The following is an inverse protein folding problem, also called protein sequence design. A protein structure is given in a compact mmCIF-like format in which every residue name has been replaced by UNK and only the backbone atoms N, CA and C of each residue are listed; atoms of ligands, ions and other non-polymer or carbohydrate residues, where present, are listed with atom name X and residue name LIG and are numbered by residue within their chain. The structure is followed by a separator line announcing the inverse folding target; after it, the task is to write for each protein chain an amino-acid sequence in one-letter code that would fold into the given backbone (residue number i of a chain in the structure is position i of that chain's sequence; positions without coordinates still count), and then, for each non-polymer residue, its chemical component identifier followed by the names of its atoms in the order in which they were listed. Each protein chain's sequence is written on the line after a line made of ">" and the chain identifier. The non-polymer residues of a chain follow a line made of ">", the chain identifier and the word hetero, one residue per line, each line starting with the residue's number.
data_IF_837265190375
#
_entry.id   IF_837265190375
#
_cell.length_a   1.000
_cell.length_b   1.000
_cell.length_c   1.000
_cell.angle_alpha   90.00
_cell.angle_beta   90.00
_cell.angle_gamma   90.00
#
_symmetry.space_group_name_H-M   'P 1'
#
loop_
_entity.id
_entity.type
_entity.pdbx_description
1 polymer ?
#
# COMPACT_ATOMS: atom_id res chain seq x y z
N UNK A 1 -11.99 29.52 -12.76
CA UNK A 1 -12.42 29.13 -11.60
C UNK A 1 -12.91 29.76 -10.63
N UNK A 2 -13.16 31.25 -10.50
CA UNK A 2 -14.18 32.06 -9.74
C UNK A 2 -15.88 31.38 -10.41
N UNK A 3 -16.22 31.50 -11.83
CA UNK A 3 -17.16 30.36 -12.55
C UNK A 3 -17.53 29.91 -11.94
N UNK A 4 -16.52 28.12 -11.43
CA UNK A 4 -16.70 27.34 -10.77
C UNK A 4 -17.67 27.02 -9.57
N UNK A 5 -16.69 27.97 -8.57
CA UNK A 5 -17.32 28.33 -7.29
C UNK A 5 -18.49 28.83 -7.32
N UNK A 6 -18.89 29.61 -8.01
CA UNK A 6 -19.88 30.49 -8.11
C UNK A 6 -21.27 29.36 -8.43
N UNK A 7 -21.01 28.81 -9.44
CA UNK A 7 -22.04 27.54 -10.05
C UNK A 7 -22.41 26.43 -8.95
N UNK A 8 -21.40 26.07 -8.41
CA UNK A 8 -21.52 24.76 -7.10
C UNK A 8 -21.99 25.26 -5.89
N UNK A 9 -21.24 27.05 -5.61
CA UNK A 9 -22.33 27.15 -4.80
C UNK A 9 -23.53 27.84 -4.73
N UNK A 10 -24.21 28.56 -6.29
CA UNK A 10 -25.23 28.84 -6.19
C UNK A 10 -26.48 27.69 -6.69
N UNK A 11 -26.17 26.60 -6.95
CA UNK A 11 -26.36 25.14 -7.41
C UNK A 11 -27.06 24.69 -5.83
N UNK A 12 -25.61 23.99 -4.96
CA UNK A 12 -26.08 23.80 -3.84
C UNK A 12 -26.78 24.57 -2.48
N UNK A 13 -27.18 25.77 -3.07
CA UNK A 13 -27.52 26.45 -2.23
C UNK A 13 -29.11 26.25 -2.85
N UNK A 14 -28.98 25.76 -4.21
CA UNK A 14 -30.84 26.03 -4.58
C UNK A 14 -31.57 24.99 -3.98
N UNK A 15 -30.57 23.97 -3.87
CA UNK A 15 -31.26 22.53 -3.36
C UNK A 15 -31.05 21.98 -2.07
N UNK A 16 -32.23 21.80 -1.19
CA UNK A 16 -32.00 21.41 0.14
C UNK A 16 -31.96 19.85 0.08
N UNK A 17 -32.36 19.51 -1.03
CA UNK A 17 -31.66 17.71 -0.46
C UNK A 17 -30.22 17.43 -1.09
N UNK A 18 -29.76 16.45 0.12
CA UNK A 18 -28.39 16.47 0.17
C UNK A 18 -28.14 15.63 -1.29
N UNK A 19 -29.00 14.64 -1.98
CA UNK A 19 -28.76 13.84 -3.11
C UNK A 19 -28.00 14.42 -3.93
N UNK A 20 -28.90 15.72 -4.28
CA UNK A 20 -28.92 16.40 -5.49
C UNK A 20 -27.86 17.87 -5.62
N UNK A 21 -27.14 17.78 -4.46
CA UNK A 21 -25.59 18.58 -4.27
C UNK A 21 -24.72 17.86 -4.83
N UNK A 22 -23.68 19.28 -5.67
CA UNK A 22 -22.53 18.32 -5.83
C UNK A 22 -21.56 18.21 -5.03
N UNK A 23 -20.99 17.20 -4.65
CA UNK A 23 -19.69 16.61 -3.79
C UNK A 23 -18.50 17.15 -4.44
N UNK A 24 -18.11 16.43 -5.99
CA UNK A 24 -17.32 17.09 -6.29
C UNK A 24 -17.19 17.08 -8.28
N UNK A 25 -16.03 17.60 -8.48
CA UNK A 25 -15.97 18.24 -10.42
C UNK A 25 -14.63 16.73 -10.88
N UNK A 26 -15.48 16.59 -11.94
CA UNK A 26 -14.20 15.58 -12.64
C UNK A 26 -13.84 16.43 -13.56
N UNK A 27 -12.72 16.50 -14.16
CA UNK A 27 -11.83 16.92 -15.18
C UNK A 27 -10.81 16.21 -16.20
N UNK A 28 -11.70 16.23 -17.51
CA UNK A 28 -11.08 15.45 -18.61
C UNK A 28 -11.14 16.25 -19.36
N UNK A 29 -9.21 16.55 -20.02
CA UNK A 29 -8.40 16.09 -19.01
C UNK A 29 -7.55 17.44 -18.85
N UNK A 30 -6.71 17.12 -17.98
CA UNK A 30 -5.72 18.24 -17.59
C UNK A 30 -5.11 18.96 -18.69
N UNK A 31 -4.67 18.32 -20.00
CA UNK A 31 -3.72 18.57 -21.45
C UNK A 31 -4.59 19.85 -22.00
N UNK A 32 -6.11 19.46 -22.00
CA UNK A 32 -6.42 20.19 -22.78
C UNK A 32 -6.96 22.25 -21.84
N UNK A 33 -6.26 22.11 -20.71
CA UNK A 33 -6.21 23.37 -20.38
C UNK A 33 -5.22 24.23 -21.08
N UNK A 34 -5.46 26.01 -21.46
CA UNK A 34 -4.46 26.54 -21.90
C UNK A 34 -3.35 27.10 -20.44
N UNK A 35 -2.44 26.89 -21.45
CA UNK A 35 -1.22 26.83 -20.09
C UNK A 35 -0.56 25.62 -19.76
N UNK A 36 -1.48 24.24 -19.91
CA UNK A 36 -0.75 23.19 -19.45
C UNK A 36 0.30 22.79 -20.49
N UNK A 37 0.49 22.88 -21.52
CA UNK A 37 1.31 23.10 -22.58
C UNK A 37 2.62 23.89 -22.79
N UNK A 38 2.43 25.17 -22.10
CA UNK A 38 3.83 26.08 -22.13
C UNK A 38 4.49 25.94 -21.08
N UNK A 39 6.03 26.65 -21.69
CA UNK A 39 6.64 26.92 -20.10
C UNK A 39 6.06 27.85 -19.12
N UNK A 40 4.50 28.05 -18.69
CA UNK A 40 4.81 28.37 -17.40
C UNK A 40 4.11 27.75 -16.31
N UNK A 41 5.18 26.71 -15.87
CA UNK A 41 4.99 26.27 -15.02
C UNK A 41 4.43 26.21 -13.49
N UNK A 42 4.48 27.67 -13.16
CA UNK A 42 4.40 28.77 -12.51
C UNK A 42 2.57 28.88 -12.34
N UNK A 43 1.92 28.98 -13.65
CA UNK A 43 0.61 29.37 -13.39
C UNK A 43 -0.28 27.79 -13.22
N UNK A 44 0.54 27.20 -13.71
CA UNK A 44 -0.11 25.52 -13.31
C UNK A 44 -0.16 25.47 -11.82
N UNK A 45 0.93 25.54 -11.19
CA UNK A 45 1.36 25.66 -9.65
C UNK A 45 0.53 26.34 -8.67
N UNK A 46 0.23 27.54 -9.61
CA UNK A 46 -1.45 28.23 -8.70
C UNK A 46 -2.25 27.70 -8.84
N UNK A 47 -2.66 27.73 -9.81
CA UNK A 47 -4.40 26.52 -10.30
C UNK A 47 -4.26 25.39 -9.36
N UNK A 48 -3.30 25.20 -9.21
CA UNK A 48 -3.24 23.46 -8.28
C UNK A 48 -3.57 23.78 -6.69
N UNK A 49 -3.01 24.96 -6.41
CA UNK A 49 -3.31 25.62 -4.65
C UNK A 49 -4.63 26.47 -4.72
N UNK A 50 -4.71 27.19 -5.84
CA UNK A 50 -6.36 27.87 -5.95
C UNK A 50 -7.23 26.53 -5.27
N UNK A 51 -7.23 25.59 -6.23
CA UNK A 51 -8.49 24.18 -6.43
C UNK A 51 -8.40 23.75 -4.77
N UNK A 52 -6.82 23.39 -4.61
CA UNK A 52 -6.65 22.88 -3.20
C UNK A 52 -7.88 23.74 -2.10
N UNK A 53 -7.62 24.67 -2.05
CA UNK A 53 -8.46 25.68 -1.16
C UNK A 53 -9.61 25.74 -1.62
N UNK A 54 -10.16 25.46 -3.13
CA UNK A 54 -11.52 25.74 -3.27
C UNK A 54 -12.12 24.44 -2.67
N UNK A 55 -11.94 23.29 -2.63
CA UNK A 55 -12.17 21.90 -2.48
C UNK A 55 -12.01 22.18 -1.09
N UNK A 56 -11.38 22.59 -0.27
CA UNK A 56 -11.80 22.56 1.38
C UNK A 56 -12.73 23.62 1.56
N UNK A 57 -12.61 24.77 0.84
CA UNK A 57 -13.76 26.03 1.44
C UNK A 57 -15.07 25.61 1.31
N UNK A 58 -15.66 24.71 -0.20
CA UNK A 58 -16.40 24.00 -0.53
C UNK A 58 -16.96 22.71 0.08
N UNK A 59 -16.14 21.75 0.61
CA UNK A 59 -16.11 20.37 1.43
C UNK A 59 -16.64 19.79 0.09
N UNK A 60 -15.67 19.63 -1.52
CA UNK A 60 -15.67 18.74 -2.11
C UNK A 60 -14.98 17.81 -2.64
N UNK A 61 -14.63 17.13 -3.30
CA UNK A 61 -13.55 16.56 -4.32
C UNK A 61 -13.23 17.21 -5.49
N UNK A 62 -11.87 16.86 -5.87
CA UNK A 62 -11.86 17.77 -7.31
C UNK A 62 -10.88 16.44 -8.15
N UNK A 63 -11.90 15.68 -9.43
CA UNK A 63 -10.50 14.77 -9.74
C UNK A 63 -10.21 15.54 -11.23
N UNK A 64 -8.89 15.23 -11.17
CA UNK A 64 -8.48 15.55 -12.24
C UNK A 64 -7.68 14.27 -13.48
N UNK A 65 -7.77 14.38 -14.73
CA UNK A 65 -7.07 12.99 -15.36
C UNK A 65 -6.13 13.85 -16.09
N UNK A 66 -5.07 13.32 -16.02
CA UNK A 66 -3.85 13.71 -16.09
C UNK A 66 -3.10 12.82 -17.14
N UNK A 67 -2.48 12.88 -18.39
CA UNK A 67 -1.90 11.90 -19.72
C UNK A 67 -0.63 11.75 -18.93
N UNK A 68 -0.04 10.29 -19.27
CA UNK A 68 1.48 9.64 -19.58
C UNK A 68 2.25 10.12 -20.59
N UNK A 69 3.31 10.69 -20.87
CA UNK A 69 3.75 10.64 -22.35
C UNK A 69 3.86 9.56 -23.04
N UNK A 70 3.20 9.39 -24.07
CA UNK A 70 3.79 7.71 -24.74
C UNK A 70 4.89 7.31 -24.88
N UNK A 71 5.87 7.89 -24.55
CA UNK A 71 7.49 7.17 -24.41
C UNK A 71 8.03 7.11 -23.39
N UNK A 72 6.97 7.11 -21.96
CA UNK A 72 6.47 7.14 -20.54
C UNK A 72 7.36 5.75 -20.66
N UNK A 73 8.39 5.30 -19.89
CA UNK A 73 8.89 3.82 -19.10
C UNK A 73 8.45 3.75 -17.99
N UNK A 74 8.36 1.82 -17.75
CA UNK A 74 7.60 1.94 -16.42
C UNK A 74 8.87 0.51 -16.22
N UNK A 75 9.44 0.73 -15.64
CA UNK A 75 10.67 -0.34 -14.83
C UNK A 75 10.20 -1.47 -14.14
N UNK A 76 10.48 -2.70 -14.63
CA UNK A 76 10.25 -3.89 -14.07
C UNK A 76 10.26 -3.69 -12.88
N UNK A 77 11.21 -3.55 -11.78
CA UNK A 77 11.74 -3.29 -10.50
C UNK A 77 10.83 -2.84 -9.83
N UNK A 78 10.54 -1.69 -10.24
CA UNK A 78 9.43 -0.64 -9.41
C UNK A 78 8.61 -0.30 -10.16
N UNK A 79 7.26 -1.23 -11.07
CA UNK A 79 6.43 -0.42 -11.70
C UNK A 79 5.66 0.71 -10.69
N UNK A 80 5.66 0.51 -9.85
CA UNK A 80 4.95 1.92 -9.36
C UNK A 80 5.22 2.79 -8.70
N UNK A 81 6.69 3.14 -8.50
CA UNK A 81 7.30 3.85 -7.90
C UNK A 81 7.68 5.49 -8.56
N UNK A 82 7.57 5.08 -9.64
CA UNK A 82 7.91 6.11 -10.72
C UNK A 82 6.53 6.89 -11.29
N UNK A 83 5.09 6.74 -11.07
CA UNK A 83 4.31 6.61 -11.02
C UNK A 83 3.52 8.48 -11.67
N UNK A 84 4.28 8.75 -10.37
CA UNK A 84 3.66 10.41 -10.36
C UNK A 84 4.54 11.57 -11.31
N UNK A 85 6.01 10.61 -11.27
CA UNK A 85 6.90 11.21 -12.08
C UNK A 85 6.72 10.80 -13.66
N UNK A 86 5.72 10.08 -13.92
CA UNK A 86 5.80 9.66 -15.41
C UNK A 86 5.04 10.74 -16.17
N UNK A 87 3.67 11.60 -15.50
CA UNK A 87 3.19 12.46 -15.62
C UNK A 87 3.90 13.70 -16.74
N UNK A 88 3.27 14.25 -17.17
CA UNK A 88 4.00 15.18 -18.28
C UNK A 88 4.20 16.57 -16.91
N UNK A 89 4.83 17.38 -16.79
CA UNK A 89 4.86 18.34 -15.51
C UNK A 89 4.94 17.67 -14.62
N UNK A 90 6.15 16.75 -14.27
CA UNK A 90 6.64 16.05 -12.97
C UNK A 90 5.89 16.63 -11.30
N UNK A 91 6.44 17.90 -11.42
CA UNK A 91 6.84 18.52 -9.78
C UNK A 91 5.53 18.86 -9.14
N UNK A 92 4.25 18.98 -9.98
CA UNK A 92 2.87 19.28 -9.68
C UNK A 92 2.12 18.27 -9.53
N UNK A 93 2.36 16.94 -10.26
CA UNK A 93 1.48 16.08 -9.63
C UNK A 93 2.14 15.62 -8.57
N UNK A 94 3.47 15.12 -8.38
CA UNK A 94 4.15 15.13 -7.03
C UNK A 94 3.92 15.76 -5.59
N UNK A 95 3.36 16.84 -6.14
CA UNK A 95 3.16 17.55 -4.60
C UNK A 95 1.75 18.53 -4.29
N UNK A 96 1.17 18.69 -5.12
CA UNK A 96 -0.52 19.60 -4.84
C UNK A 96 -1.54 18.26 -4.66
N UNK A 97 -1.56 17.47 -5.44
CA UNK A 97 -2.55 16.27 -5.37
C UNK A 97 -2.64 15.53 -3.75
N UNK A 98 -4.02 15.50 -3.26
CA UNK A 98 -3.85 14.99 -1.57
C UNK A 98 -3.40 13.27 -2.26
N UNK A 99 -4.13 12.92 -3.66
CA UNK A 99 -4.08 11.78 -3.84
C UNK A 99 -3.40 11.68 -5.76
N UNK A 100 -2.56 10.85 -5.73
CA UNK A 100 -2.74 10.51 -7.53
C UNK A 100 -3.16 9.04 -7.49
N UNK A 101 -3.74 8.60 -8.55
CA UNK A 101 -4.33 7.39 -8.80
C UNK A 101 -3.57 6.88 -10.19
N UNK A 102 -2.72 6.41 -10.34
CA UNK A 102 -2.38 5.78 -11.31
C UNK A 102 -3.40 4.62 -12.45
N UNK A 103 -3.66 4.89 -13.38
CA UNK A 103 -5.05 3.97 -14.25
C UNK A 103 -3.62 3.46 -15.61
N UNK A 104 -3.36 2.05 -15.71
CA UNK A 104 -2.41 1.59 -16.80
C UNK A 104 -2.87 0.36 -16.77
N UNK A 105 -2.59 0.27 -18.52
CA UNK A 105 -2.57 -1.41 -19.14
C UNK A 105 -1.73 -2.36 -18.56
N UNK A 106 -1.37 -3.44 -17.96
CA UNK A 106 -0.74 -4.32 -17.36
C UNK A 106 0.61 -4.26 -18.61
N UNK A 107 2.07 -4.55 -17.82
CA UNK A 107 2.87 -4.55 -18.39
C UNK A 107 3.09 -5.94 -18.72
N UNK A 108 4.13 -5.83 -19.73
CA UNK A 108 5.00 -6.26 -21.00
C UNK A 108 6.18 -6.55 -21.28
N UNK A 109 7.33 -6.71 -20.14
CA UNK A 109 8.74 -6.63 -20.43
C UNK A 109 9.44 -7.23 -20.94
N UNK A 110 10.30 -7.16 -22.66
CA UNK A 110 10.98 -7.98 -23.07
C UNK A 110 12.61 -7.70 -22.82
N UNK A 111 13.16 -9.08 -21.65
CA UNK A 111 14.74 -8.65 -21.40
C UNK A 111 15.06 -10.25 -21.86
N UNK A 112 16.73 -9.98 -21.52
CA UNK A 112 17.36 -10.70 -22.23
C UNK A 112 17.37 -12.30 -22.07
N UNK A 113 16.46 -12.57 -21.14
CA UNK A 113 16.56 -13.28 -20.22
C UNK A 113 14.64 -14.21 -21.18
N UNK A 114 13.77 -13.42 -21.56
CA UNK A 114 12.52 -13.89 -22.36
C UNK A 114 11.93 -12.72 -22.10
N UNK A 115 10.34 -13.16 -22.12
CA UNK A 115 9.09 -12.37 -21.52
C UNK A 115 8.90 -12.39 -20.42
N UNK A 116 8.46 -11.05 -19.57
CA UNK A 116 8.32 -10.79 -17.77
C UNK A 116 6.63 -10.16 -17.97
N UNK A 117 5.79 -11.02 -17.36
CA UNK A 117 4.41 -10.49 -17.61
C UNK A 117 4.23 -10.07 -15.92
N UNK A 118 3.89 -8.90 -15.76
CA UNK A 118 3.05 -8.38 -14.36
C UNK A 118 1.91 -9.23 -14.46
N UNK A 119 1.77 -9.37 -12.81
CA UNK A 119 1.10 -10.10 -12.32
C UNK A 119 0.39 -11.57 -13.18
N UNK A 120 1.77 -12.26 -13.45
CA UNK A 120 1.63 -13.50 -14.09
C UNK A 120 0.54 -14.80 -13.10
N UNK A 121 0.72 -14.48 -12.19
CA UNK A 121 -0.67 -15.83 -11.33
C UNK A 121 -1.60 -15.18 -11.97
N UNK A 122 -2.29 -14.05 -12.34
CA UNK A 122 -3.70 -13.37 -12.74
C UNK A 122 -3.56 -13.72 -13.98
N UNK A 123 -2.71 -14.05 -15.44
CA UNK A 123 -2.41 -14.33 -16.30
C UNK A 123 -2.81 -15.51 -16.34
N UNK A 124 -2.41 -16.11 -15.93
CA UNK A 124 -2.11 -18.38 -15.75
C UNK A 124 -4.07 -18.24 -15.34
N UNK A 125 -4.82 -17.57 -14.92
CA UNK A 125 -6.26 -17.47 -14.37
C UNK A 125 -6.99 -16.75 -15.18
N UNK A 126 -6.48 -16.02 -16.55
CA UNK A 126 -7.34 -15.57 -17.29
C UNK A 126 -6.19 -15.37 -19.04
N UNK A 127 -5.64 -16.41 -18.94
CA UNK A 127 -5.57 -16.68 -20.44
C UNK A 127 -5.66 -16.05 -21.68
N UNK A 128 -6.78 -15.68 -21.91
CA UNK A 128 -7.67 -15.79 -23.00
C UNK A 128 -7.85 -13.80 -22.79
N UNK A 129 -7.36 -13.20 -21.60
CA UNK A 129 -7.90 -12.00 -21.60
C UNK A 129 -6.65 -10.99 -22.33
N UNK A 130 -6.55 -10.80 -23.37
CA UNK A 130 -5.37 -9.19 -23.93
C UNK A 130 -5.03 -8.52 -23.01
N UNK A 131 -4.07 -7.76 -23.08
CA UNK A 131 -3.25 -6.59 -22.52
C UNK A 131 -4.24 -5.76 -22.62
N UNK A 132 -5.16 -5.15 -23.67
CA UNK A 132 -5.67 -4.20 -23.79
C UNK A 132 -6.74 -3.77 -23.08
N UNK A 133 -7.11 -5.05 -22.52
CA UNK A 133 -8.43 -5.51 -21.80
C UNK A 133 -8.15 -6.06 -20.04
N UNK A 134 -7.38 -5.49 -20.00
CA UNK A 134 -6.25 -5.55 -18.44
C UNK A 134 -5.51 -4.19 -17.76
N UNK A 135 -6.43 -3.85 -17.02
CA UNK A 135 -5.84 -2.31 -16.17
C UNK A 135 -5.20 -3.33 -14.55
N UNK A 136 -4.61 -1.90 -14.73
CA UNK A 136 -3.96 -1.75 -13.11
C UNK A 136 -4.36 -0.60 -12.49
N UNK A 137 -4.68 -0.67 -11.11
CA UNK A 137 -5.20 0.61 -10.43
C UNK A 137 -4.11 0.39 -9.41
N UNK A 138 -3.71 1.76 -9.08
CA UNK A 138 -2.99 1.71 -7.59
C UNK A 138 -2.78 3.28 -7.21
N UNK A 139 -3.19 3.83 -5.52
CA UNK A 139 -2.72 4.67 -5.33
C UNK A 139 -1.31 5.06 -5.29
N UNK A 140 -0.49 5.76 -6.29
CA UNK A 140 0.59 6.43 -6.81
C UNK A 140 0.83 6.96 -5.55
N UNK A 141 0.27 8.21 -5.23
CA UNK A 141 0.43 9.13 -3.97
C UNK A 141 -0.80 8.96 -3.02
N UNK A 142 -0.53 8.92 -1.89
CA UNK A 142 -1.69 9.30 -1.29
C UNK A 142 -1.00 9.85 0.55
N UNK A 143 -1.61 11.23 0.57
CA UNK A 143 -1.35 11.95 1.87
C UNK A 143 -2.75 11.83 2.94
N UNK A 144 -3.52 10.93 2.99
CA UNK A 144 -4.85 10.36 3.48
C UNK A 144 -4.38 9.26 4.43
N UNK A 145 -5.23 9.16 5.59
CA UNK A 145 -5.18 7.97 6.37
C UNK A 145 -5.92 6.67 5.75
N UNK A 146 -5.74 5.21 5.66
CA UNK A 146 -6.61 4.63 5.23
C UNK A 146 -6.70 4.25 3.80
N UNK A 147 -5.82 4.78 2.94
CA UNK A 147 -6.17 4.66 1.36
C UNK A 147 -4.98 3.54 1.23
N UNK A 148 -5.43 2.26 0.51
CA UNK A 148 -5.19 0.86 -0.28
C UNK A 148 -4.24 1.27 -1.57
N UNK A 149 -3.04 1.29 -1.21
CA UNK A 149 -1.22 1.36 -2.24
C UNK A 149 -1.78 0.41 -2.87
N UNK A 150 -2.44 -1.14 -2.98
CA UNK A 150 -1.92 -2.20 -3.60
C UNK A 150 -2.34 -2.13 -4.42
N UNK A 151 -2.21 -2.79 -5.67
CA UNK A 151 -2.15 -2.64 -6.81
C UNK A 151 -3.91 -3.37 -6.72
N UNK A 152 -4.94 -2.88 -7.77
CA UNK A 152 -5.62 -3.46 -8.27
C UNK A 152 -5.90 -3.79 -9.45
N UNK A 153 -6.27 -5.14 -9.85
CA UNK A 153 -6.26 -5.79 -11.05
C UNK A 153 -7.48 -6.08 -11.92
N UNK A 154 -8.10 -4.71 -12.99
CA UNK A 154 -9.34 -5.47 -13.44
C UNK A 154 -9.46 -5.63 -15.02
N UNK A 155 -10.36 -6.24 -15.07
CA UNK A 155 -10.30 -7.18 -16.58
C UNK A 155 -11.37 -6.57 -17.01
N UNK A 156 -11.77 -6.44 -18.59
CA UNK A 156 -13.20 -5.98 -19.22
C UNK A 156 -13.51 -6.73 -19.17
N UNK A 157 -14.87 -6.71 -19.17
CA UNK A 157 -16.07 -7.65 -19.59
C UNK A 157 -16.58 -7.07 -20.98
N UNK A 158 -17.63 -8.10 -21.41
CA UNK A 158 -17.99 -8.09 -22.74
C UNK A 158 -19.33 -6.70 -23.13
N UNK A 159 -19.61 -6.16 -22.10
CA UNK A 159 -20.03 -4.56 -22.61
C UNK A 159 -19.48 -3.51 -22.10
N UNK A 160 -17.58 -3.83 -21.83
CA UNK A 160 -16.75 -3.10 -21.65
C UNK A 160 -16.53 -1.99 -20.36
N UNK A 161 -16.84 -2.60 -19.64
CA UNK A 161 -16.98 -2.44 -18.44
C UNK A 161 -15.77 -3.33 -17.47
N UNK A 162 -15.37 -2.91 -16.39
CA UNK A 162 -14.06 -3.07 -15.56
C UNK A 162 -14.10 -3.97 -13.96
N UNK A 163 -14.17 -5.26 -14.22
CA UNK A 163 -14.60 -5.67 -13.48
C UNK A 163 -13.12 -5.79 -12.56
N UNK A 164 -12.88 -5.77 -11.35
CA UNK A 164 -12.06 -6.41 -10.30
C UNK A 164 -11.17 -8.03 -10.12
N UNK A 165 -10.90 -8.43 -10.74
CA UNK A 165 -9.70 -9.64 -10.26
C UNK A 165 -9.04 -9.74 -9.55
N UNK A 166 -8.41 -8.72 -8.66
CA UNK A 166 -7.30 -9.18 -7.70
C UNK A 166 -7.50 -9.80 -6.49
N UNK A 167 -6.77 -10.78 -6.87
CA UNK A 167 -6.57 -11.96 -5.70
C UNK A 167 -6.96 -11.25 -4.05
N UNK A 168 -7.79 -11.59 -3.34
CA UNK A 168 -8.12 -11.11 -2.02
C UNK A 168 -6.77 -10.66 -1.16
N UNK A 169 -6.27 -9.53 -0.60
CA UNK A 169 -5.56 -9.17 0.22
C UNK A 169 -6.06 -10.62 0.72
N UNK A 170 -4.82 -10.78 1.50
CA UNK A 170 -4.67 -11.73 2.65
C UNK A 170 -5.71 -11.32 3.82
N UNK A 171 -6.79 -11.61 4.20
CA UNK A 171 -7.79 -11.31 4.91
C UNK A 171 -7.17 -11.60 6.44
N UNK A 172 -7.80 -10.39 7.06
CA UNK A 172 -7.45 -10.14 8.44
C UNK A 172 -8.52 -10.36 9.04
N UNK A 173 -9.04 -11.72 9.05
CA UNK A 173 -10.72 -12.02 9.63
C UNK A 173 -9.66 -12.52 10.89
N UNK A 174 -10.09 -11.39 11.67
CA UNK A 174 -10.65 -11.90 13.30
C UNK A 174 -11.83 -11.38 13.46
N UNK A 175 -13.02 -13.20 13.12
CA UNK A 175 -14.15 -12.69 13.63
C UNK A 175 -14.99 -12.35 14.36
N UNK A 176 -15.89 -11.40 14.25
CA UNK A 176 -17.04 -11.00 14.84
C UNK A 176 -18.21 -11.82 14.95
N UNK A 177 -18.43 -12.83 14.94
CA UNK A 177 -19.94 -13.00 15.21
C UNK A 177 -21.22 -12.59 15.73
N UNK A 178 -22.29 -12.82 14.89
CA UNK A 178 -23.71 -12.62 15.38
C UNK A 178 -24.18 -12.14 16.30
N UNK A 179 -24.57 -10.93 16.18
CA UNK A 179 -25.55 -10.08 16.90
C UNK A 179 -26.86 -9.57 16.42
N UNK A 180 -28.52 -9.99 16.57
CA UNK A 180 -29.17 -8.97 15.84
C UNK A 180 -29.06 -7.67 15.74
N UNK A 181 -29.86 -7.31 15.22
CA UNK A 181 -30.20 -5.46 15.28
C UNK A 181 -31.40 -4.70 16.08
N UNK A 182 -31.02 -4.38 17.06
CA UNK A 182 -32.17 -3.71 17.66
C UNK A 182 -32.15 -2.28 17.03
N UNK A 183 -33.42 -2.15 17.10
CA UNK A 183 -33.83 -0.53 16.07
C UNK A 183 -33.52 0.45 17.54
N UNK A 184 -33.06 1.45 16.76
CA UNK A 184 -32.70 2.71 18.02
C UNK A 184 -33.78 3.29 18.68
N UNK A 185 -34.42 2.99 19.73
CA UNK A 185 -35.59 4.27 20.37
C UNK A 185 -34.91 5.55 20.61
N UNK A 186 -35.59 6.24 20.11
CA UNK A 186 -35.70 7.89 20.49
C UNK A 186 -36.33 8.38 21.71
N UNK A 187 -35.20 8.87 22.82
CA UNK A 187 -35.65 9.47 23.84
C UNK A 187 -34.16 10.01 24.79
N UNK A 188 -34.63 12.15 23.92
CA UNK A 188 -34.75 13.40 25.00
C UNK A 188 -33.08 13.42 25.70
N UNK A 189 -32.75 14.82 25.40
CA UNK A 189 -32.01 15.51 26.52
C UNK A 189 -32.02 15.61 27.92
N UNK A 190 -31.09 15.67 28.54
CA UNK A 190 -31.30 16.86 29.30
C UNK A 190 -30.31 17.18 29.28
N UNK A 191 -30.11 18.78 29.97
CA UNK A 191 -29.36 19.52 30.22
C UNK A 191 -28.05 19.22 31.72
N UNK A 192 -26.95 20.24 31.43
CA UNK A 192 -26.04 20.31 32.51
C UNK A 192 -24.79 19.34 33.13
N UNK A 193 -23.33 20.06 33.48
CA UNK A 193 -23.14 19.39 34.24
C UNK A 193 -21.68 18.88 33.53
N UNK A 194 -20.73 19.31 33.26
CA UNK A 194 -19.06 19.06 33.86
C UNK A 194 -18.78 17.66 33.29
N UNK A 195 -17.74 17.55 31.82
CA UNK A 195 -16.93 16.31 31.50
C UNK A 195 -15.60 16.61 31.84
N UNK A 196 -15.18 15.52 32.75
CA UNK A 196 -13.85 15.53 33.37
C UNK A 196 -12.69 15.32 32.04
N UNK A 197 -11.86 15.97 31.84
CA UNK A 197 -10.88 15.74 30.60
C UNK A 197 -9.79 14.35 30.98
N UNK A 198 -10.52 13.26 30.06
CA UNK A 198 -9.96 12.03 30.03
C UNK A 198 -8.69 12.46 29.52
N UNK A 199 -7.57 12.19 29.45
CA UNK A 199 -6.28 12.60 28.84
C UNK A 199 -6.05 11.28 28.03
N UNK A 200 -6.35 10.96 27.02
CA UNK A 200 -5.62 9.79 26.28
C UNK A 200 -4.28 10.22 25.64
N UNK A 201 -3.52 9.63 27.23
CA UNK A 201 -2.08 10.28 26.55
C UNK A 201 -1.89 9.35 24.99
N UNK A 202 -1.37 9.54 24.17
CA UNK A 202 -1.03 8.72 23.17
C UNK A 202 0.13 7.56 23.42
N UNK A 203 0.05 6.41 23.09
CA UNK A 203 1.12 5.26 23.12
C UNK A 203 2.51 6.14 23.37
N UNK A 204 3.62 5.58 24.38
CA UNK A 204 5.11 5.78 23.90
C UNK A 204 5.39 5.81 22.94
N UNK A 205 7.07 5.66 22.49
CA UNK A 205 7.15 5.48 21.64
C UNK A 205 7.61 3.89 22.30
N UNK A 206 8.25 3.57 23.16
CA UNK A 206 8.92 1.76 23.88
C UNK A 206 7.31 1.31 23.71
N UNK A 207 6.03 1.80 23.94
CA UNK A 207 4.59 0.52 23.79
C UNK A 207 4.65 0.47 22.36
N UNK A 208 4.65 1.00 21.79
CA UNK A 208 4.54 1.00 20.23
C UNK A 208 5.59 -0.13 19.58
N UNK A 209 7.07 0.30 20.26
CA UNK A 209 7.76 -0.80 19.37
C UNK A 209 7.83 -2.36 20.31
N UNK A 210 7.11 -2.28 21.27
CA UNK A 210 6.68 -3.37 21.91
C UNK A 210 5.63 -4.50 21.53
N UNK A 211 4.16 -3.52 21.14
CA UNK A 211 3.03 -3.72 20.35
C UNK A 211 3.69 -4.76 19.05
N UNK A 212 4.55 -3.86 18.13
CA UNK A 212 5.08 -4.16 17.04
C UNK A 212 6.08 -5.07 17.13
N UNK A 213 6.63 -5.96 18.40
CA UNK A 213 7.45 -7.03 18.29
C UNK A 213 6.64 -8.25 18.68
N UNK A 214 5.63 -7.83 19.83
CA UNK A 214 4.42 -9.05 19.74
C UNK A 214 3.94 -9.61 18.78
N UNK A 215 3.14 -8.46 18.13
CA UNK A 215 2.53 -8.61 16.51
C UNK A 215 3.50 -10.06 15.78
N UNK A 216 4.55 -9.52 15.24
CA UNK A 216 5.33 -10.11 14.58
C UNK A 216 6.36 -11.41 15.18
N UNK A 217 6.18 -11.51 16.33
CA UNK A 217 7.09 -12.29 17.41
C UNK A 217 6.48 -14.13 16.69
N UNK A 218 5.04 -14.49 16.00
CA UNK A 218 4.94 -15.88 15.81
C UNK A 218 5.82 -15.88 14.49
N UNK A 219 5.54 -14.73 13.38
CA UNK A 219 6.31 -14.63 12.41
C UNK A 219 8.16 -14.91 12.22
N UNK A 220 8.61 -14.47 13.29
CA UNK A 220 9.74 -14.69 13.53
C UNK A 220 9.89 -16.46 13.68
N UNK A 221 9.12 -16.87 14.79
CA UNK A 221 9.22 -18.37 14.86
C UNK A 221 8.98 -19.16 13.69
N UNK A 222 8.14 -18.63 12.44
CA UNK A 222 7.77 -19.54 11.20
C UNK A 222 9.26 -19.81 10.61
N UNK A 223 10.04 -18.49 10.69
CA UNK A 223 11.37 -18.17 9.65
C UNK A 223 12.17 -19.07 10.17
N UNK A 224 12.27 -19.58 11.45
CA UNK A 224 13.21 -20.34 11.74
C UNK A 224 12.78 -21.54 11.20
N UNK A 225 11.72 -22.12 11.51
CA UNK A 225 11.31 -23.38 10.91
C UNK A 225 11.30 -23.59 9.65
N UNK A 226 11.05 -22.26 9.11
CA UNK A 226 11.63 -23.07 7.47
C UNK A 226 12.84 -22.61 7.00
N UNK A 227 14.00 -22.22 7.99
CA UNK A 227 15.46 -22.04 7.82
C UNK A 227 15.65 -23.81 8.08
N UNK A 228 15.08 -24.07 8.95
CA UNK A 228 14.98 -25.90 9.08
C UNK A 228 14.85 -26.54 8.16
N UNK A 229 13.85 -26.49 7.46
CA UNK A 229 13.38 -26.93 6.00
C UNK A 229 14.10 -26.56 4.93
N UNK A 230 14.36 -25.14 4.83
CA UNK A 230 15.38 -24.92 3.86
C UNK A 230 16.92 -25.45 3.54
N UNK A 231 17.32 -25.69 4.97
CA UNK A 231 19.01 -26.56 5.48
C UNK A 231 18.47 -26.86 6.33
N UNK A 232 17.82 -28.24 5.98
CA UNK A 232 18.36 -29.50 6.94
C UNK A 232 19.49 -30.17 7.68
N UNK A 233 20.88 -29.78 6.96
CA UNK A 233 22.12 -29.90 7.90
C UNK A 233 23.07 -28.87 8.23
N UNK A 234 21.86 -27.65 8.51
CA UNK A 234 22.61 -26.18 8.86
C UNK A 234 23.19 -25.87 9.99
N UNK A 235 25.05 -26.36 9.43
CA UNK A 235 26.03 -26.31 10.13
C UNK A 235 26.52 -24.69 10.83
N UNK A 236 26.75 -24.38 11.98
CA UNK A 236 27.59 -23.41 12.27
C UNK A 236 28.26 -22.69 11.62
N UNK A 237 28.44 -21.72 11.39
CA UNK A 237 29.09 -20.31 10.68
C UNK A 237 28.74 -20.59 8.81
N UNK A 238 27.51 -21.72 8.30
CA UNK A 238 26.96 -21.63 7.62
C UNK A 238 26.08 -20.60 7.12
N UNK A 239 26.08 -20.15 5.68
CA UNK A 239 25.53 -18.79 5.15
C UNK A 239 24.18 -19.16 5.10
N UNK A 240 23.01 -17.95 6.11
CA UNK A 240 21.79 -18.15 6.07
C UNK A 240 20.97 -16.88 4.96
N UNK A 241 20.55 -17.17 3.32
CA UNK A 241 20.26 -16.06 2.61
C UNK A 241 18.78 -15.81 3.02
N UNK A 242 18.58 -14.71 2.91
CA UNK A 242 16.97 -14.49 3.24
C UNK A 242 16.43 -15.02 2.28
N UNK A 243 16.85 -14.77 0.75
CA UNK A 243 15.95 -14.56 -0.18
C UNK A 243 15.63 -16.54 -0.11
N UNK A 244 16.28 -17.13 -0.26
CA UNK A 244 16.26 -18.45 -0.07
C UNK A 244 14.89 -19.28 0.53
N UNK A 245 15.25 -18.31 2.14
CA UNK A 245 14.18 -18.71 3.64
C UNK A 245 12.96 -17.89 2.81
N UNK A 246 12.95 -16.86 2.23
CA UNK A 246 11.59 -16.69 1.76
C UNK A 246 10.78 -17.49 0.48
N UNK A 247 12.00 -17.89 -0.33
CA UNK A 247 11.73 -18.87 -1.50
C UNK A 247 10.74 -19.95 -0.98
N UNK A 248 11.72 -20.55 0.42
CA UNK A 248 10.85 -21.68 0.97
C UNK A 248 9.73 -21.26 1.76
N UNK A 249 9.20 -20.44 2.28
CA UNK A 249 8.27 -19.96 2.88
C UNK A 249 7.31 -19.74 2.06
N UNK A 250 7.58 -19.06 0.36
CA UNK A 250 6.98 -19.22 -0.58
C UNK A 250 6.06 -20.21 -1.19
N UNK A 251 6.99 -21.36 -1.20
CA UNK A 251 6.89 -22.60 -1.90
C UNK A 251 6.02 -23.65 -0.74
N UNK A 252 5.92 -23.62 0.19
CA UNK A 252 5.55 -24.53 1.45
C UNK A 252 4.08 -24.09 1.26
N UNK A 253 2.59 -25.06 0.63
CA UNK A 253 1.48 -25.00 0.61
C UNK A 253 0.81 -25.67 1.54
N UNK A 254 -0.54 -24.81 1.77
CA UNK A 254 -1.79 -25.04 2.44
C UNK A 254 -1.79 -26.10 3.88
N UNK A 255 -0.68 -26.92 4.23
CA UNK A 255 -0.83 -27.68 5.14
C UNK A 255 -0.30 -27.01 6.53
N UNK A 256 0.11 -25.55 6.63
CA UNK A 256 0.37 -25.33 8.26
C UNK A 256 0.06 -23.91 8.17
N UNK A 257 -0.48 -23.37 9.38
CA UNK A 257 -1.63 -22.13 9.34
C UNK A 257 -0.90 -20.64 9.31
N UNK A 258 -1.54 -20.42 8.21
CA UNK A 258 -1.34 -19.13 7.71
C UNK A 258 -1.31 -17.95 8.52
N UNK A 259 -1.52 -17.84 9.84
CA UNK A 259 -1.44 -16.36 10.42
C UNK A 259 -0.02 -16.27 10.68
N UNK A 260 0.61 -17.17 10.69
CA UNK A 260 2.00 -16.64 11.23
C UNK A 260 3.03 -16.32 9.20
N UNK A 261 2.41 -16.81 8.72
CA UNK A 261 3.19 -15.83 7.17
C UNK A 261 2.66 -14.76 6.36
N UNK A 262 1.74 -14.32 6.86
CA UNK A 262 1.58 -12.80 6.96
C UNK A 262 2.20 -11.74 7.60
N UNK A 263 2.43 -12.44 8.42
CA UNK A 263 3.88 -11.86 9.43
C UNK A 263 4.93 -11.48 8.94
N UNK A 264 5.27 -12.33 8.04
CA UNK A 264 6.89 -12.34 7.39
C UNK A 264 6.60 -11.70 5.84
N UNK A 265 6.85 -10.54 5.56
CA UNK A 265 7.11 -9.58 4.04
C UNK A 265 8.19 -10.09 3.51
N UNK A 266 8.30 -9.90 2.18
CA UNK A 266 9.63 -9.59 1.21
C UNK A 266 10.50 -8.47 1.84
N UNK A 267 11.64 -8.44 1.49
CA UNK A 267 12.63 -7.48 1.80
C UNK A 267 12.83 -6.62 0.62
N UNK A 268 11.34 -5.42 1.48
CA UNK A 268 11.45 -3.86 0.58
C UNK A 268 12.01 -3.12 1.99
N UNK A 269 13.35 -2.84 1.55
CA UNK A 269 14.06 -1.89 2.83
C UNK A 269 15.66 -2.15 3.33
N UNK A 270 16.52 -2.25 1.91
CA UNK A 270 17.75 -2.53 1.91
C UNK A 270 18.38 -1.39 1.38
N UNK A 271 18.61 -0.07 2.72
CA UNK A 271 19.07 1.17 3.18
C UNK A 271 19.36 1.43 4.58
N UNK A 272 20.07 3.23 4.83
CA UNK A 272 20.58 3.58 5.72
C UNK A 272 18.61 3.60 6.77
N UNK A 273 17.63 3.05 6.06
CA UNK A 273 16.66 3.16 7.40
C UNK A 273 16.98 1.47 8.07
N UNK A 274 16.57 1.67 9.23
CA UNK A 274 16.18 0.05 9.33
C UNK A 274 14.97 -0.65 8.98
N UNK A 275 15.38 -2.00 9.06
CA UNK A 275 14.85 -2.99 8.62
C UNK A 275 12.69 -2.78 9.08
N UNK A 276 12.16 -2.53 7.90
CA UNK A 276 10.52 -1.99 8.08
C UNK A 276 9.81 -4.03 8.84
N UNK A 277 9.73 -3.25 10.38
CA UNK A 277 8.80 -4.56 11.15
C UNK A 277 8.23 -5.76 10.20
N UNK A 278 8.44 -6.77 10.70
CA UNK A 278 7.14 -7.72 9.79
C UNK A 278 8.23 -7.95 8.33
N UNK A 279 9.09 -7.72 8.02
CA UNK A 279 9.80 -7.78 6.95
C UNK A 279 10.93 -8.85 7.13
N UNK A 280 11.07 -10.04 6.23
CA UNK A 280 12.10 -10.66 6.63
C UNK A 280 13.57 -10.47 6.88
N UNK A 281 14.03 -9.10 6.47
CA UNK A 281 14.91 -8.51 7.06
C UNK A 281 15.01 -8.02 8.63
N UNK A 282 13.61 -7.89 9.02
CA UNK A 282 13.55 -7.50 10.44
C UNK A 282 13.56 -8.77 11.26
N UNK A 283 12.99 -9.93 10.96
CA UNK A 283 12.96 -11.35 11.42
C UNK A 283 14.48 -11.62 11.39
N UNK A 284 15.24 -11.61 10.44
CA UNK A 284 16.96 -11.58 10.47
C UNK A 284 17.56 -10.79 11.21
N UNK A 285 17.31 -9.48 11.78
CA UNK A 285 17.64 -8.91 12.79
C UNK A 285 17.38 -9.75 14.27
N UNK A 286 15.90 -9.81 14.26
CA UNK A 286 15.64 -10.52 15.47
C UNK A 286 16.16 -11.67 16.00
N UNK A 287 16.71 -12.29 14.84
CA UNK A 287 17.50 -13.52 15.02
C UNK A 287 18.94 -13.67 15.44
N UNK A 288 19.73 -12.40 14.50
CA UNK A 288 20.46 -11.75 15.50
C UNK A 288 20.34 -11.63 16.96
N UNK A 289 19.88 -10.50 17.47
CA UNK A 289 19.12 -9.94 18.48
C UNK A 289 19.25 -11.71 19.52
N UNK A 290 19.01 -12.69 18.91
CA UNK A 290 18.44 -13.85 19.83
C UNK A 290 19.89 -14.94 19.62
N UNK A 291 21.08 -14.39 19.40
CA UNK A 291 22.13 -14.81 19.16
C UNK A 291 22.24 -16.04 17.92
N UNK A 292 21.04 -16.47 17.16
CA UNK A 292 20.76 -17.45 15.97
C UNK A 292 21.54 -17.20 14.92
N UNK A 293 21.71 -15.86 14.41
CA UNK A 293 22.36 -15.39 13.40
C UNK A 293 23.49 -14.44 13.82
N UNK A 294 24.66 -14.44 12.93
CA UNK A 294 25.34 -13.41 13.06
C UNK A 294 25.44 -12.66 11.83
N UNK A 295 25.36 -10.96 11.82
CA UNK A 295 25.43 -10.42 10.65
C UNK A 295 26.98 -10.21 10.63
N UNK A 296 28.15 -10.79 9.39
CA UNK A 296 29.53 -10.45 8.69
C UNK A 296 29.42 -9.94 7.38
N UNK A 297 29.84 -8.91 6.84
CA UNK A 297 30.03 -8.08 5.57
C UNK A 297 28.50 -7.90 4.77
N UNK A 298 27.43 -7.86 5.64
CA UNK A 298 25.84 -7.60 5.13
C UNK A 298 25.38 -9.10 4.92
N UNK A 299 25.97 -10.23 5.22
CA UNK A 299 26.04 -11.47 4.96
C UNK A 299 25.67 -12.10 6.39
N UNK A 300 23.90 -12.93 6.71
CA UNK A 300 23.60 -13.65 7.61
C UNK A 300 24.73 -15.24 7.65
N UNK A 301 24.69 -15.36 9.23
CA UNK A 301 25.52 -16.96 9.02
C UNK A 301 24.84 -17.56 10.71
N UNK A 302 24.64 -18.72 10.20
CA UNK A 302 23.66 -19.39 11.25
C UNK A 302 24.61 -19.65 12.31
N UNK A 303 24.24 -19.58 13.85
CA UNK A 303 25.07 -20.04 14.99
C UNK A 303 24.49 -20.97 15.56
N UNK A 304 25.03 -22.05 15.51
CA UNK A 304 24.74 -22.88 16.23
C UNK A 304 24.44 -22.77 17.55
N UNK A 305 23.45 -23.15 17.98
CA UNK A 305 22.81 -23.28 19.55
C UNK A 305 23.88 -23.91 20.63
N UNK A 306 24.93 -23.21 20.70
CA UNK A 306 25.66 -23.25 22.07
C UNK A 306 24.62 -23.18 22.97
N UNK A 307 24.59 -24.53 23.94
CA UNK A 307 23.81 -24.75 25.43
C UNK A 307 24.32 -23.52 26.10
N UNK A 308 23.20 -22.73 26.59
CA UNK A 308 23.28 -21.95 27.47
C UNK A 308 24.95 -21.94 28.68
N UNK A 309 25.63 -21.46 28.70
CA UNK A 309 26.51 -21.33 29.84
C UNK A 309 25.51 -22.23 31.25
N UNK A 310 26.19 -23.23 31.16
CA UNK A 310 25.47 -23.76 32.41
C UNK A 310 26.28 -23.06 33.94
N UNK A 311 25.20 -22.55 34.24
CA UNK A 311 26.71 -21.70 35.87
C UNK A 311 26.50 -22.88 36.55
N UNK A 312 27.50 -23.27 36.91
CA UNK A 312 28.06 -23.85 37.97
C UNK A 312 27.70 -24.74 38.32
N UNK A 313 28.88 -25.67 39.59
CA UNK A 313 29.09 -24.70 40.60
C UNK A 313 30.66 -24.31 40.73
#
# INVERSE_FOLDING_TARGET
>A
MAEVRRYITEWNARHDDPEDRIVGVVMDSATSMAGFDGMEGEATTNFFFYLGRLCEALGIFFTIIGHVPKAAFVPRKDPWGSAASRLRFVAMWTTAPRMAVEVRLIQEWREKGGPYYEAEELRDLFPDIERKDFLVIYAAKANLLGVCREPRYLIRDAQGAFREVSLPAPTDDEGTGAGEPTPPQSQAKPKSGAKPKTSRTAPSRADRSRRVEQDYTPGTALVMQVMGVTYPDLADGQRVAADRVMKTLKAMHAEQPLPARSLVGSASGGGKTGARAGSIAWHFQKLEERGILIKRNSRHFYVGQTDAPTDQP
#
